data_IF_855943996810
#
_entry.id   IF_855943996810
#
_cell.length_a   1.000
_cell.length_b   1.000
_cell.length_c   1.000
_cell.angle_alpha   90.00
_cell.angle_beta   90.00
_cell.angle_gamma   90.00
#
_symmetry.space_group_name_H-M   'P 1'
#
loop_
_entity.id
_entity.type
_entity.pdbx_description
1 polymer ?
#
# COMPACT_ATOMS: atom_id res chain seq x y z
N UNK A 1 -20.98 18.93 -17.62
CA UNK A 1 -21.43 19.90 -17.32
C UNK A 1 -20.67 20.51 -15.77
N UNK A 2 -20.19 21.47 -15.56
CA UNK A 2 -20.01 22.41 -14.58
C UNK A 2 -18.48 23.37 -15.00
N UNK A 3 -18.66 24.06 -15.77
CA UNK A 3 -17.27 25.18 -15.96
C UNK A 3 -18.06 26.46 -16.07
N UNK A 4 -19.04 26.77 -15.61
CA UNK A 4 -20.01 27.91 -15.26
C UNK A 4 -19.91 28.84 -13.97
N UNK A 5 -19.48 27.92 -12.95
CA UNK A 5 -18.95 28.54 -11.56
C UNK A 5 -18.10 29.59 -11.51
N UNK A 6 -17.22 30.16 -12.32
CA UNK A 6 -16.32 30.95 -12.13
C UNK A 6 -16.70 32.64 -12.80
N UNK A 7 -17.37 33.30 -11.77
CA UNK A 7 -16.91 34.68 -11.52
C UNK A 7 -19.07 35.10 -11.98
N UNK A 8 -19.21 35.40 -11.97
CA UNK A 8 -20.27 36.66 -12.24
C UNK A 8 -19.85 37.70 -11.41
N UNK A 9 -18.88 38.66 -11.52
CA UNK A 9 -18.23 39.78 -10.82
C UNK A 9 -19.54 40.77 -10.46
N UNK A 10 -20.22 40.27 -10.15
CA UNK A 10 -20.88 41.22 -9.08
C UNK A 10 -20.54 42.45 -9.01
N UNK A 11 -21.07 43.79 -10.15
CA UNK A 11 -20.57 45.20 -9.90
C UNK A 11 -21.26 46.01 -8.31
N UNK A 12 -20.79 45.70 -6.95
CA UNK A 12 -21.89 46.34 -5.97
C UNK A 12 -21.22 47.78 -6.11
N UNK A 13 -22.78 48.28 -5.91
CA UNK A 13 -22.93 49.92 -5.38
C UNK A 13 -22.23 50.43 -4.84
N UNK A 14 -21.12 51.56 -5.03
CA UNK A 14 -20.71 52.92 -3.82
C UNK A 14 -21.56 52.74 -2.96
N UNK A 15 -21.48 52.24 -1.79
CA UNK A 15 -22.17 52.58 -0.55
C UNK A 15 -21.10 53.80 0.00
N UNK A 16 -21.58 54.60 0.45
CA UNK A 16 -21.47 55.55 1.09
C UNK A 16 -21.21 55.07 2.94
N UNK A 17 -20.30 55.23 4.07
CA UNK A 17 -20.31 55.28 5.58
C UNK A 17 -21.76 55.78 5.83
N UNK A 18 -22.65 54.86 6.24
CA UNK A 18 -24.07 55.48 7.27
C UNK A 18 -24.82 55.37 6.09
N UNK A 19 -24.74 54.99 5.04
CA UNK A 19 -26.18 54.26 4.05
C UNK A 19 -26.74 53.35 4.50
N UNK A 20 -28.35 53.71 4.18
CA UNK A 20 -29.47 52.64 5.19
C UNK A 20 -29.49 51.73 4.28
N UNK A 21 -29.55 50.56 4.98
CA UNK A 21 -30.22 49.46 3.31
C UNK A 21 -31.33 48.90 4.38
N UNK A 22 -32.56 48.56 3.27
CA UNK A 22 -33.12 47.66 3.80
C UNK A 22 -32.87 46.11 3.84
N UNK A 23 -32.97 45.43 4.91
CA UNK A 23 -33.18 44.06 4.89
C UNK A 23 -34.23 42.92 3.90
N UNK A 24 -33.38 42.85 3.18
CA UNK A 24 -34.50 42.15 2.06
C UNK A 24 -34.53 40.66 2.43
N UNK A 25 -34.27 39.81 3.10
CA UNK A 25 -34.30 38.42 3.15
C UNK A 25 -33.11 38.14 4.00
N UNK A 26 -33.67 36.75 5.31
CA UNK A 26 -32.23 35.95 5.40
C UNK A 26 -32.72 35.21 5.28
N UNK A 27 -31.40 34.42 4.94
CA UNK A 27 -31.33 32.88 4.46
C UNK A 27 -30.41 32.29 5.38
N UNK A 28 -31.32 31.39 6.09
CA UNK A 28 -30.50 30.50 7.12
C UNK A 28 -29.96 29.46 6.64
N UNK A 29 -28.57 28.82 6.45
CA UNK A 29 -27.95 27.85 5.65
C UNK A 29 -27.34 26.95 7.10
N UNK A 30 -27.50 25.96 7.18
CA UNK A 30 -26.61 24.83 7.90
C UNK A 30 -25.82 24.76 6.81
N UNK A 31 -24.45 24.31 7.75
CA UNK A 31 -23.23 23.77 7.15
C UNK A 31 -22.13 22.75 7.67
N UNK A 32 -21.99 21.95 7.35
CA UNK A 32 -21.07 20.92 7.65
C UNK A 32 -19.53 20.87 7.01
N UNK A 33 -18.33 20.73 8.26
CA UNK A 33 -17.36 20.46 8.39
C UNK A 33 -16.78 19.27 7.13
N UNK A 34 -16.36 19.36 6.20
CA UNK A 34 -15.93 17.96 5.55
C UNK A 34 -14.26 17.79 5.70
N UNK A 35 -14.24 16.84 5.85
CA UNK A 35 -12.41 16.45 6.38
C UNK A 35 -11.91 16.90 4.92
N UNK A 36 -10.63 16.89 5.32
CA UNK A 36 -9.43 17.45 4.16
C UNK A 36 -9.85 16.79 3.68
N UNK A 37 -9.23 16.77 1.89
CA UNK A 37 -9.42 16.29 0.82
C UNK A 37 -8.29 15.60 0.29
N UNK A 38 -8.59 13.93 -0.08
CA UNK A 38 -7.18 13.00 -0.60
C UNK A 38 -6.45 14.20 -1.56
N UNK A 39 -5.39 13.79 -1.74
CA UNK A 39 -4.46 14.17 -2.76
C UNK A 39 -4.86 13.56 -4.05
N UNK A 40 -5.08 14.27 -5.00
CA UNK A 40 -5.15 13.40 -6.40
C UNK A 40 -3.55 13.99 -6.74
N UNK A 41 -3.22 13.35 -7.99
CA UNK A 41 -1.62 13.19 -8.57
C UNK A 41 -1.20 15.00 -8.82
N UNK A 42 -2.09 15.69 -9.37
CA UNK A 42 -1.65 17.05 -9.07
C UNK A 42 -1.38 17.89 -8.19
N UNK A 43 -2.37 17.79 -6.91
CA UNK A 43 -1.89 18.16 -5.68
C UNK A 43 -0.63 17.31 -5.01
N UNK A 44 -0.76 16.28 -5.48
CA UNK A 44 0.67 15.69 -4.67
C UNK A 44 1.79 16.20 -5.36
N UNK A 45 2.02 16.30 -6.87
CA UNK A 45 3.19 16.76 -6.98
C UNK A 45 3.17 18.62 -6.78
N UNK A 46 1.87 19.00 -6.75
CA UNK A 46 2.37 20.61 -5.94
C UNK A 46 3.03 20.16 -4.52
N UNK A 47 2.45 19.62 -3.94
CA UNK A 47 2.89 19.37 -2.27
C UNK A 47 3.90 19.01 -2.19
N UNK A 48 5.12 17.98 -3.75
CA UNK A 48 5.99 17.83 -3.25
C UNK A 48 7.02 19.16 -3.92
N UNK A 49 6.77 19.52 -4.50
CA UNK A 49 7.64 20.75 -5.40
C UNK A 49 7.61 22.01 -4.04
N UNK A 50 6.38 22.01 -3.39
CA UNK A 50 6.07 23.18 -2.13
C UNK A 50 7.47 22.92 -1.23
N UNK A 51 7.11 21.58 -1.43
CA UNK A 51 8.21 20.95 -0.49
C UNK A 51 9.54 20.83 -0.12
N UNK A 52 10.39 21.03 -1.55
CA UNK A 52 10.98 20.65 -2.40
C UNK A 52 12.33 19.06 -2.52
N UNK A 53 11.04 18.02 -2.70
CA UNK A 53 11.24 17.08 -2.67
C UNK A 53 10.89 16.60 -4.10
N UNK A 54 11.84 15.70 -4.94
CA UNK A 54 11.57 15.28 -6.52
C UNK A 54 12.32 16.65 -7.01
N UNK A 55 11.90 16.32 -8.43
CA UNK A 55 12.18 17.33 -9.63
C UNK A 55 11.46 17.08 -10.49
N UNK A 56 11.16 17.76 -11.65
CA UNK A 56 10.16 17.57 -13.04
C UNK A 56 10.51 16.41 -13.70
N UNK A 57 11.47 15.78 -13.51
CA UNK A 57 11.86 14.47 -14.42
C UNK A 57 11.77 12.86 -13.36
N UNK A 58 10.94 13.53 -11.96
CA UNK A 58 10.79 12.31 -11.23
C UNK A 58 9.14 12.23 -10.59
N UNK A 59 8.77 13.25 -10.35
CA UNK A 59 7.53 13.33 -10.16
C UNK A 59 6.13 12.13 -10.39
N UNK A 60 6.56 12.21 -11.76
CA UNK A 60 5.83 10.96 -12.79
C UNK A 60 6.20 9.37 -11.80
N UNK A 61 7.46 9.20 -11.96
CA UNK A 61 8.05 7.78 -11.59
C UNK A 61 7.91 7.46 -10.00
N UNK A 62 7.91 8.92 -9.46
CA UNK A 62 7.43 8.72 -7.54
C UNK A 62 6.32 7.61 -7.50
N UNK A 63 5.23 8.62 -8.05
CA UNK A 63 3.55 8.23 -8.06
C UNK A 63 3.38 7.26 -8.91
N UNK A 64 3.99 6.32 -10.26
CA UNK A 64 3.70 5.25 -11.07
C UNK A 64 4.99 4.49 -9.65
N UNK A 65 5.05 4.70 -8.75
CA UNK A 65 6.20 3.63 -7.93
C UNK A 65 5.23 3.40 -6.95
N UNK A 66 4.51 4.37 -6.04
CA UNK A 66 3.79 4.08 -4.90
C UNK A 66 2.73 3.76 -5.50
N UNK A 67 1.90 3.49 -6.97
CA UNK A 67 0.62 3.01 -7.36
C UNK A 67 1.45 1.00 -7.47
N UNK A 68 2.47 1.05 -8.51
CA UNK A 68 2.77 0.00 -8.48
C UNK A 68 3.10 -1.01 -7.15
N UNK A 69 3.87 -0.39 -6.48
CA UNK A 69 4.01 -1.30 -5.49
C UNK A 69 2.96 -1.19 -4.48
N UNK A 70 1.86 -0.78 -4.53
CA UNK A 70 0.48 -0.47 -3.93
C UNK A 70 0.49 -0.48 -2.42
N UNK A 71 0.88 0.83 -2.60
CA UNK A 71 1.13 1.38 -1.51
C UNK A 71 0.04 2.99 -1.26
N UNK A 72 -0.52 2.70 -2.40
CA UNK A 72 -1.53 3.83 -2.92
C UNK A 72 -2.77 3.45 -3.92
N UNK A 73 -4.01 3.72 -4.42
CA UNK A 73 -4.75 3.12 -5.00
C UNK A 73 -5.29 4.58 -5.60
N UNK A 74 -5.25 4.36 -7.02
CA UNK A 74 -6.39 5.37 -7.82
C UNK A 74 -7.89 4.91 -7.77
N UNK A 75 -8.75 5.83 -6.65
CA UNK A 75 -10.00 5.78 -6.48
C UNK A 75 -10.76 7.23 -7.22
N UNK A 76 -11.51 7.02 -8.22
CA UNK A 76 -11.82 8.04 -9.31
C UNK A 76 -10.28 9.07 -9.73
N UNK A 77 -10.85 10.35 -9.32
CA UNK A 77 -9.18 11.01 -9.00
C UNK A 77 -8.19 11.10 -7.86
N UNK A 78 -8.64 10.66 -6.59
CA UNK A 78 -7.96 10.31 -5.44
C UNK A 78 -6.93 9.13 -5.42
N UNK A 79 -6.14 9.85 -4.81
CA UNK A 79 -5.03 9.14 -4.46
C UNK A 79 -5.40 8.41 -2.92
N UNK A 80 -5.87 7.08 -2.45
CA UNK A 80 -6.06 6.22 -1.66
C UNK A 80 -4.61 5.39 -0.51
N UNK A 81 -4.17 6.05 0.16
CA UNK A 81 -3.64 4.89 1.42
C UNK A 81 -3.70 3.54 1.30
N UNK A 82 -3.31 2.85 0.99
CA UNK A 82 -3.60 1.55 1.40
C UNK A 82 -2.52 0.97 2.59
N UNK A 83 -3.45 -0.29 3.30
CA UNK A 83 -2.66 -1.20 4.90
C UNK A 83 -1.34 -1.33 4.58
N UNK A 84 -0.71 -1.61 3.53
CA UNK A 84 0.59 -1.60 3.28
C UNK A 84 1.41 -0.37 3.08
N UNK A 85 0.96 0.98 2.94
CA UNK A 85 1.65 1.82 2.60
C UNK A 85 1.53 2.39 4.07
N UNK A 86 0.65 2.30 5.17
CA UNK A 86 0.50 2.91 6.30
C UNK A 86 1.32 2.22 6.84
N UNK A 87 1.35 0.96 6.94
CA UNK A 87 2.58 0.13 7.74
C UNK A 87 3.78 0.22 7.79
N UNK A 88 4.04 0.33 6.04
CA UNK A 88 5.71 0.74 5.82
C UNK A 88 6.13 2.01 6.19
N UNK A 89 4.95 3.13 6.22
CA UNK A 89 5.53 4.49 6.24
C UNK A 89 5.53 4.38 8.03
N UNK A 90 4.80 3.69 8.81
CA UNK A 90 5.14 3.89 10.07
C UNK A 90 6.15 2.84 10.78
N UNK A 91 6.73 1.83 10.05
CA UNK A 91 7.98 1.31 10.16
C UNK A 91 9.17 2.42 9.82
N UNK A 92 9.03 2.99 8.68
CA UNK A 92 10.38 4.00 8.32
C UNK A 92 9.83 4.95 9.17
N UNK A 93 9.35 5.66 9.62
CA UNK A 93 9.18 6.91 10.41
C UNK A 93 10.01 6.50 11.57
N UNK A 94 9.42 5.18 12.18
CA UNK A 94 9.91 4.88 13.52
C UNK A 94 11.62 3.50 13.27
N UNK A 95 12.06 3.96 12.31
CA UNK A 95 13.31 2.95 12.14
C UNK A 95 13.98 4.13 11.38
N UNK A 96 13.77 4.76 10.45
CA UNK A 96 14.23 5.42 9.77
C UNK A 96 14.08 7.13 9.50
N UNK A 97 14.08 7.79 10.69
CA UNK A 97 13.69 9.32 10.81
C UNK A 97 14.26 10.42 10.00
N UNK A 98 15.43 9.96 9.44
CA UNK A 98 16.53 10.69 9.02
C UNK A 98 15.95 10.65 7.38
N UNK A 99 14.87 9.68 6.79
CA UNK A 99 15.32 9.58 5.54
C UNK A 99 13.15 9.87 5.14
N UNK A 100 12.73 9.51 6.34
CA UNK A 100 11.31 10.01 6.11
C UNK A 100 11.13 11.49 6.38
N UNK A 101 11.71 12.28 6.94
CA UNK A 101 12.45 13.78 7.16
C UNK A 101 12.14 14.64 5.82
N UNK A 102 11.04 15.42 5.71
CA UNK A 102 11.15 16.31 4.37
C UNK A 102 12.31 16.86 4.46
N UNK A 103 12.89 17.82 4.97
CA UNK A 103 13.71 18.53 4.90
C UNK A 103 15.34 17.76 4.25
N UNK A 104 15.65 16.97 4.92
CA UNK A 104 16.24 16.07 4.86
C UNK A 104 16.25 15.69 3.19
N UNK A 105 14.91 15.01 2.68
CA UNK A 105 14.67 14.74 1.44
C UNK A 105 15.04 15.89 0.87
N UNK A 106 14.21 16.70 1.21
CA UNK A 106 14.81 18.22 0.08
C UNK A 106 16.34 18.89 -0.34
N UNK A 107 17.10 18.96 1.14
CA UNK A 107 18.51 18.88 1.33
C UNK A 107 19.47 18.07 -0.15
N UNK A 108 18.81 16.62 0.29
CA UNK A 108 19.08 15.99 -0.65
C UNK A 108 19.36 16.15 -2.00
N UNK A 109 18.01 16.63 -2.89
CA UNK A 109 17.92 16.87 -4.04
C UNK A 109 18.71 18.30 -3.92
N UNK A 110 19.22 19.27 -3.77
CA UNK A 110 19.80 20.58 -3.69
C UNK A 110 20.95 19.39 -3.44
N UNK A 111 21.87 18.82 -2.74
CA UNK A 111 23.12 17.87 -2.81
C UNK A 111 23.77 17.81 -4.54
N UNK A 112 22.22 16.55 -4.99
CA UNK A 112 21.95 16.29 -5.97
C UNK A 112 22.24 17.05 -6.94
N UNK A 113 21.73 18.37 -7.03
CA UNK A 113 22.10 19.73 -8.54
C UNK A 113 23.41 20.23 -7.77
N UNK A 114 24.03 20.36 -7.02
CA UNK A 114 25.47 20.83 -6.71
C UNK A 114 26.36 19.53 -7.22
N UNK A 115 25.88 18.35 -7.19
CA UNK A 115 26.89 17.76 -7.67
C UNK A 115 27.15 17.39 -9.36
N UNK A 116 25.36 17.88 -9.85
CA UNK A 116 25.63 18.40 -11.46
C UNK A 116 26.24 19.28 -11.72
N UNK A 117 26.32 20.14 -11.26
CA UNK A 117 26.55 21.78 -11.18
C UNK A 117 28.48 21.07 -10.68
N UNK A 118 29.35 20.44 -10.32
CA UNK A 118 30.09 19.71 -10.07
C UNK A 118 31.23 21.17 -9.05
N UNK A 119 29.88 21.49 -8.08
CA UNK A 119 30.05 22.28 -6.99
C UNK A 119 31.11 20.94 -5.39
N UNK A 120 30.20 20.08 -5.68
CA UNK A 120 30.51 18.84 -4.72
C UNK A 120 30.58 17.54 -5.43
N UNK A 121 31.80 16.73 -4.75
CA UNK A 121 32.26 15.78 -5.16
C UNK A 121 30.73 14.90 -4.80
N UNK A 122 30.35 13.53 -5.88
CA UNK A 122 29.70 12.76 -6.29
C UNK A 122 30.23 11.59 -4.85
N UNK A 123 30.75 11.00 -4.58
CA UNK A 123 31.63 10.81 -3.41
C UNK A 123 31.62 11.31 -2.16
N UNK A 124 31.54 12.26 -1.69
CA UNK A 124 31.62 12.78 -0.47
C UNK A 124 29.90 13.00 -0.06
N UNK A 125 29.24 12.80 -1.19
CA UNK A 125 27.65 12.99 -1.02
C UNK A 125 27.47 11.37 -0.61
N UNK A 126 27.26 10.51 -1.22
CA UNK A 126 27.11 9.36 -0.91
C UNK A 126 27.79 8.69 0.61
N UNK A 127 28.88 9.06 0.54
CA UNK A 127 29.96 9.13 1.84
C UNK A 127 28.97 9.24 3.12
N UNK A 128 28.57 10.37 3.08
CA UNK A 128 28.29 11.22 4.28
C UNK A 128 26.64 11.02 4.44
N UNK A 129 25.97 10.61 3.41
CA UNK A 129 24.62 9.76 3.33
C UNK A 129 24.78 8.21 4.03
N UNK A 130 25.42 7.74 3.64
CA UNK A 130 26.07 6.10 3.88
C UNK A 130 26.30 6.04 5.52
N UNK A 131 27.12 6.64 5.93
CA UNK A 131 27.91 7.00 7.22
C UNK A 131 26.61 6.81 8.19
N UNK A 132 25.81 7.77 8.09
CA UNK A 132 24.68 7.85 8.77
C UNK A 132 23.62 7.03 8.62
N UNK A 133 23.49 6.90 7.63
CA UNK A 133 22.31 5.65 7.27
C UNK A 133 22.53 4.09 7.77
N UNK A 134 23.99 3.79 7.71
CA UNK A 134 24.42 2.58 8.18
C UNK A 134 24.46 1.97 9.78
N UNK A 135 24.01 3.19 10.43
CA UNK A 135 23.69 3.33 12.10
C UNK A 135 22.59 3.07 12.36
N UNK A 136 21.77 3.74 11.11
CA UNK A 136 20.33 3.79 11.27
C UNK A 136 19.84 1.86 11.20
N UNK A 137 20.09 1.37 10.24
CA UNK A 137 20.21 0.30 9.26
C UNK A 137 20.73 -0.41 10.18
N UNK A 138 21.86 -0.25 11.18
CA UNK A 138 22.63 -1.40 12.07
C UNK A 138 21.29 -1.54 13.27
N UNK A 139 20.99 -0.61 13.90
CA UNK A 139 19.63 -0.37 14.66
C UNK A 139 18.35 -1.09 14.20
N UNK A 140 17.94 -0.91 13.07
CA UNK A 140 16.64 -1.40 12.31
C UNK A 140 17.00 -2.78 12.85
N UNK A 141 18.34 -3.51 12.01
CA UNK A 141 18.19 -4.89 12.03
C UNK A 141 17.85 -5.20 13.28
N UNK A 142 18.00 -5.08 14.53
CA UNK A 142 17.86 -4.97 15.72
C UNK A 142 16.95 -5.17 16.67
N UNK A 143 16.39 -4.09 15.97
CA UNK A 143 15.03 -3.61 16.19
C UNK A 143 13.78 -4.09 16.08
N UNK A 144 13.88 -3.97 14.84
CA UNK A 144 12.63 -4.11 13.50
C UNK A 144 11.92 -5.95 14.21
N UNK A 145 11.15 -5.72 15.55
CA UNK A 145 10.39 -6.66 15.24
C UNK A 145 10.10 -7.10 13.85
N UNK A 146 9.37 -8.37 14.03
CA UNK A 146 8.70 -8.73 12.41
C UNK A 146 7.33 -8.16 13.40
N UNK A 147 6.78 -6.98 12.11
CA UNK A 147 5.28 -6.79 12.70
C UNK A 147 4.08 -7.57 12.32
N UNK A 148 3.70 -8.53 13.72
CA UNK A 148 2.67 -9.37 13.28
C UNK A 148 1.47 -8.32 13.83
N UNK A 149 0.56 -7.98 13.03
CA UNK A 149 -0.30 -7.52 13.68
C UNK A 149 -1.33 -8.44 13.82
N UNK A 150 -1.50 -8.98 15.16
CA UNK A 150 -2.69 -10.06 15.89
C UNK A 150 -3.74 -9.64 15.92
N UNK A 151 -4.75 -9.86 14.74
CA UNK A 151 -6.04 -10.07 15.11
C UNK A 151 -7.04 -10.78 15.85
N UNK A 152 -7.95 -10.06 15.86
CA UNK A 152 -9.67 -10.46 17.17
C UNK A 152 -9.61 -12.13 16.39
N UNK A 153 -8.81 -12.14 15.00
CA UNK A 153 -10.10 -13.16 14.74
C UNK A 153 -9.36 -14.70 15.24
N UNK A 154 -10.16 -15.09 15.44
CA UNK A 154 -9.98 -17.13 16.07
C UNK A 154 -9.71 -17.64 14.52
N UNK A 155 -8.67 -18.41 14.32
CA UNK A 155 -8.18 -19.58 13.44
C UNK A 155 -9.50 -20.94 13.37
N UNK A 156 -10.36 -21.27 12.56
CA UNK A 156 -11.30 -22.29 12.91
C UNK A 156 -10.68 -23.50 13.01
N UNK A 157 -9.33 -23.80 12.52
CA UNK A 157 -8.85 -25.21 12.53
C UNK A 157 -8.25 -25.31 13.99
N UNK A 158 -7.42 -24.56 14.54
CA UNK A 158 -7.17 -24.84 16.04
C UNK A 158 -6.90 -23.87 17.16
N UNK A 159 -8.06 -22.48 16.89
CA UNK A 159 -8.85 -21.54 17.97
C UNK A 159 -7.15 -20.36 18.41
N UNK A 160 -6.21 -20.95 17.85
CA UNK A 160 -5.32 -19.52 18.04
C UNK A 160 -5.94 -17.98 17.23
N UNK A 161 -4.98 -16.96 17.69
CA UNK A 161 -5.47 -15.70 16.62
C UNK A 161 -4.68 -16.33 15.35
N UNK A 162 -5.29 -15.24 14.44
CA UNK A 162 -4.68 -14.82 12.92
C UNK A 162 -4.29 -13.89 13.02
N UNK A 163 -3.11 -14.03 12.18
CA UNK A 163 -2.14 -12.50 12.01
C UNK A 163 -2.38 -12.01 11.13
N UNK A 164 -1.84 -10.57 10.83
CA UNK A 164 -2.22 -10.03 9.27
C UNK A 164 -0.90 -10.21 8.78
N UNK A 165 -0.80 -10.20 7.28
CA UNK A 165 0.58 -10.27 6.56
C UNK A 165 0.56 -9.75 5.24
N UNK A 166 1.39 -8.46 4.60
CA UNK A 166 1.53 -8.51 3.68
C UNK A 166 2.55 -8.77 2.77
N UNK A 167 1.70 -9.24 1.39
CA UNK A 167 2.57 -9.88 0.35
C UNK A 167 2.52 -9.52 -0.93
N UNK A 168 2.81 -9.71 -2.13
CA UNK A 168 3.04 -8.73 -3.20
C UNK A 168 1.31 -8.89 -3.47
N UNK A 169 0.83 -9.69 -3.83
CA UNK A 169 -0.68 -9.76 -3.67
C UNK A 169 -1.51 -9.04 -2.72
N UNK A 170 -1.46 -8.31 -1.82
CA UNK A 170 -2.29 -7.85 -0.85
C UNK A 170 -1.90 -8.01 0.38
N UNK A 171 -2.87 -8.09 1.62
CA UNK A 171 -2.99 -8.30 2.56
C UNK A 171 -3.78 -9.92 2.90
N UNK A 172 -3.59 -10.80 4.12
CA UNK A 172 -3.83 -11.93 4.08
C UNK A 172 -3.59 -11.81 5.53
N UNK A 173 -4.00 -12.87 6.13
CA UNK A 173 -3.96 -13.31 6.99
C UNK A 173 -3.81 -15.86 7.04
N UNK A 174 -2.92 -15.00 8.84
CA UNK A 174 -2.34 -16.51 9.12
C UNK A 174 -2.49 -16.80 9.81
N UNK A 175 -2.99 -18.18 10.14
CA UNK A 175 -2.68 -18.79 11.62
C UNK A 175 -1.51 -18.74 12.69
N UNK A 176 -1.54 -17.74 13.63
CA UNK A 176 -0.49 -17.69 14.41
C UNK A 176 -0.02 -18.66 15.09
N UNK A 177 -0.36 -19.71 14.93
CA UNK A 177 0.05 -20.86 15.51
C UNK A 177 1.76 -21.65 14.41
N UNK A 178 1.54 -20.68 13.48
CA UNK A 178 2.50 -20.83 12.58
C UNK A 178 2.39 -21.81 11.60
N UNK A 179 3.02 -21.84 10.54
CA UNK A 179 2.72 -23.16 9.38
C UNK A 179 2.81 -24.13 9.73
N UNK A 180 3.89 -24.65 10.84
CA UNK A 180 4.25 -26.31 11.49
C UNK A 180 3.13 -26.78 11.69
N UNK A 181 2.38 -26.17 12.33
CA UNK A 181 1.05 -26.57 13.63
C UNK A 181 -0.20 -26.24 12.83
N UNK A 182 -0.11 -25.28 12.08
CA UNK A 182 -1.92 -25.02 11.13
C UNK A 182 -1.41 -24.02 10.07
N UNK A 183 -1.78 -24.63 8.64
CA UNK A 183 -1.24 -24.04 7.36
C UNK A 183 -2.69 -23.16 7.18
N UNK A 184 -3.93 -23.02 7.54
CA UNK A 184 -5.01 -21.52 7.50
C UNK A 184 -4.39 -20.42 7.58
N UNK A 185 -5.03 -20.28 6.38
CA UNK A 185 -4.93 -19.00 5.67
C UNK A 185 -5.86 -18.17 4.49
N UNK A 186 -6.11 -17.07 5.32
CA UNK A 186 -7.39 -16.51 4.40
C UNK A 186 -6.54 -15.35 3.47
N UNK A 187 -6.92 -15.26 1.70
CA UNK A 187 -6.74 -14.48 1.31
C UNK A 187 -8.00 -13.32 0.85
N UNK A 188 -7.98 -12.30 0.49
CA UNK A 188 -8.79 -11.05 0.08
C UNK A 188 -8.70 -10.88 -1.49
N UNK A 189 -10.06 -11.06 -2.13
CA UNK A 189 -10.01 -10.78 -3.49
C UNK A 189 -11.44 -9.10 -3.71
N UNK A 190 -12.06 -8.99 -4.69
CA UNK A 190 -12.68 -7.89 -4.71
C UNK A 190 -13.86 -8.64 -5.01
N UNK A 191 -14.29 -9.70 -4.52
CA UNK A 191 -15.48 -10.66 -4.55
C UNK A 191 -15.74 -10.72 -2.90
N UNK A 192 -14.48 -10.42 -2.09
CA UNK A 192 -14.74 -11.35 -0.66
C UNK A 192 -13.65 -11.96 -0.05
N UNK A 193 -13.84 -12.74 0.54
CA UNK A 193 -12.53 -13.33 1.18
C UNK A 193 -12.81 -14.66 0.59
N UNK A 194 -11.32 -15.19 0.59
CA UNK A 194 -11.09 -16.72 -0.46
C UNK A 194 -10.71 -17.54 1.34
N UNK A 195 -11.51 -18.11 1.59
CA UNK A 195 -11.37 -18.93 2.84
C UNK A 195 -10.78 -20.67 2.02
N UNK A 196 -10.02 -21.21 3.09
CA UNK A 196 -9.18 -22.28 3.14
C UNK A 196 -10.48 -23.35 3.00
N UNK A 197 -9.95 -24.51 1.79
CA UNK A 197 -11.16 -26.10 2.78
C UNK A 197 -9.46 -26.68 3.32
N UNK A 198 -10.23 -27.47 4.22
CA UNK A 198 -9.20 -29.11 4.52
C UNK A 198 -8.89 -29.46 3.57
N UNK A 199 -7.58 -29.28 2.24
CA UNK A 199 -7.31 -30.64 1.52
C UNK A 199 -5.75 -31.19 2.31
N UNK A 200 -5.63 -32.45 1.17
CA UNK A 200 -4.13 -33.16 1.91
C UNK A 200 -3.83 -33.39 0.09
N UNK A 201 -2.73 -33.26 0.07
CA UNK A 201 -2.06 -33.45 -1.09
C UNK A 201 -2.04 -34.81 -1.93
N UNK A 202 -2.68 -35.35 -2.79
CA UNK A 202 -2.54 -36.52 -3.63
C UNK A 202 -1.32 -37.55 -3.56
N UNK A 203 -0.29 -36.46 -3.74
CA UNK A 203 0.77 -37.31 -3.81
C UNK A 203 1.75 -37.94 -2.43
N UNK A 204 1.44 -36.56 -1.91
CA UNK A 204 2.50 -37.56 0.03
C UNK A 204 1.54 -37.05 1.20
N UNK A 205 -0.08 -36.89 1.08
CA UNK A 205 -0.64 -36.71 2.41
C UNK A 205 -0.85 -35.84 3.18
N UNK A 206 0.59 -34.76 2.76
CA UNK A 206 0.73 -33.47 3.62
C UNK A 206 -0.25 -32.35 3.14
N UNK A 207 -1.12 -32.15 4.68
CA UNK A 207 -2.16 -30.80 4.37
C UNK A 207 -1.43 -30.20 3.35
N UNK A 208 -2.51 -29.21 2.23
CA UNK A 208 -2.44 -28.31 1.43
C UNK A 208 -2.30 -26.86 1.95
N UNK A 209 -1.72 -26.06 1.20
CA UNK A 209 -1.85 -24.61 1.79
C UNK A 209 -2.45 -23.55 0.92
N UNK A 210 -3.61 -23.06 1.27
CA UNK A 210 -4.56 -21.84 0.11
C UNK A 210 -3.14 -20.62 -0.47
N UNK A 211 -2.94 -20.66 -1.63
CA UNK A 211 -2.02 -19.51 -2.21
C UNK A 211 -2.86 -18.36 -3.38
N UNK A 212 -2.81 -17.07 -3.78
CA UNK A 212 -2.89 -16.65 -4.97
C UNK A 212 -1.71 -16.64 -5.32
N UNK A 213 -2.09 -16.60 -6.93
CA UNK A 213 -1.20 -16.10 -7.83
C UNK A 213 -1.43 -15.13 -8.93
N UNK A 214 -1.02 -14.85 -9.52
CA UNK A 214 -1.69 -14.17 -11.03
C UNK A 214 -2.54 -15.01 -12.02
N UNK A 215 -2.41 -16.30 -11.83
CA UNK A 215 -3.53 -17.01 -12.26
C UNK A 215 -4.98 -17.17 -11.56
N UNK A 216 -4.69 -16.51 -10.46
CA UNK A 216 -5.95 -16.80 -9.36
C UNK A 216 -5.71 -17.65 -8.20
N UNK A 217 -6.23 -18.21 -7.32
CA UNK A 217 -6.10 -19.22 -5.96
C UNK A 217 -5.38 -20.38 -6.46
N UNK A 218 -5.11 -21.04 -5.51
CA UNK A 218 -4.32 -22.47 -5.69
C UNK A 218 -3.93 -23.08 -4.23
N UNK A 219 -4.02 -24.61 -4.12
CA UNK A 219 -3.43 -24.96 -3.27
C UNK A 219 -2.24 -25.42 -3.90
N UNK A 220 -1.15 -25.44 -2.61
CA UNK A 220 0.18 -25.85 -2.82
C UNK A 220 0.65 -26.89 -1.39
N UNK A 221 0.87 -28.32 -1.55
CA UNK A 221 1.52 -28.67 -1.16
C UNK A 221 2.77 -28.08 0.74
N UNK A 222 2.02 -28.27 1.57
CA UNK A 222 2.83 -27.67 2.60
C UNK A 222 4.35 -28.21 2.77
N UNK A 223 4.48 -29.51 2.04
CA UNK A 223 6.07 -30.17 1.87
C UNK A 223 6.92 -29.02 0.78
N UNK A 224 6.98 -28.08 0.15
CA UNK A 224 7.54 -27.57 -0.64
C UNK A 224 8.98 -27.29 0.69
N UNK A 225 9.86 -27.50 -0.67
CA UNK A 225 10.06 -27.47 -2.12
C UNK A 225 10.39 -29.02 -2.28
N UNK A 226 10.47 -29.94 -1.42
CA UNK A 226 10.28 -31.69 -1.36
C UNK A 226 9.32 -32.17 -2.41
N UNK A 227 7.88 -31.56 -2.16
CA UNK A 227 6.80 -31.94 -3.15
C UNK A 227 6.33 -30.58 -3.70
N UNK A 228 5.94 -30.42 -5.13
CA UNK A 228 5.72 -29.56 -5.75
C UNK A 228 4.47 -29.61 -6.41
N UNK A 229 3.50 -30.32 -5.70
CA UNK A 229 2.36 -30.46 -5.95
C UNK A 229 1.62 -29.55 -5.95
N UNK A 230 0.23 -28.96 -6.73
CA UNK A 230 -0.38 -28.26 -6.85
C UNK A 230 -2.02 -28.74 -6.76
N UNK A 231 -2.98 -27.69 -6.98
CA UNK A 231 -4.01 -28.14 -6.73
C UNK A 231 -5.33 -27.15 -7.05
N UNK A 232 -6.29 -26.88 -8.08
CA UNK A 232 -7.23 -25.81 -7.99
C UNK A 232 -7.64 -25.45 -7.01
N UNK A 233 -8.09 -23.94 -6.61
CA UNK A 233 -8.90 -23.52 -5.85
C UNK A 233 -10.61 -23.89 -6.90
N UNK A 234 -11.59 -24.27 -5.61
CA UNK A 234 -12.58 -24.33 -6.56
C UNK A 234 -12.95 -25.26 -7.62
N UNK A 235 -12.29 -25.86 -8.25
CA UNK A 235 -12.95 -27.05 -9.10
C UNK A 235 -13.13 -28.46 -7.81
N UNK A 236 -14.05 -28.53 -7.86
CA UNK A 236 -14.83 -30.21 -7.44
C UNK A 236 -14.82 -30.40 -9.37
N UNK A 237 -14.04 -31.65 -8.92
CA UNK A 237 -13.47 -32.91 -9.78
C UNK A 237 -14.16 -32.53 -11.30
N UNK A 238 -13.39 -32.57 -12.00
CA UNK A 238 -13.60 -33.65 -13.44
C UNK A 238 -12.19 -34.08 -13.32
N UNK A 239 -13.47 -36.10 -12.73
CA UNK A 239 -12.46 -36.78 -13.38
C UNK A 239 -12.80 -36.97 -14.97
N UNK A 240 -11.34 -36.69 -15.44
CA UNK A 240 -11.34 -38.05 -16.87
C UNK A 240 -10.11 -38.96 -16.67
N UNK A 241 -10.82 -40.20 -16.49
CA UNK A 241 -9.82 -41.11 -16.74
C UNK A 241 -8.51 -41.32 -18.01
N UNK A 242 -7.57 -40.99 -17.94
CA UNK A 242 -6.06 -41.62 -18.65
C UNK A 242 -6.28 -42.91 -18.98
N UNK A 243 -6.70 -43.13 -19.92
CA UNK A 243 -6.97 -44.82 -19.47
C UNK A 243 -5.06 -45.32 -20.72
N UNK A 244 -4.90 -46.15 -20.24
CA UNK A 244 -3.62 -46.93 -20.65
C UNK A 244 -3.31 -46.70 -21.98
N UNK A 245 -2.39 -46.04 -22.57
CA UNK A 245 -1.64 -46.21 -23.87
C UNK A 245 -1.72 -47.77 -24.33
N UNK A 246 -1.82 -48.58 -24.71
CA UNK A 246 -1.68 -49.93 -25.44
C UNK A 246 -1.68 -49.83 -27.07
N UNK A 247 -0.07 -49.62 -27.19
CA UNK A 247 0.21 -50.45 -28.94
C UNK A 247 -0.36 -50.18 -29.94
N UNK A 248 0.04 -49.12 -30.60
CA UNK A 248 0.41 -49.61 -31.79
C UNK A 248 1.53 -48.68 -32.94
#
# INVERSE_FOLDING_TARGET
ADREARGLVQFMEKLAVGSSALLKEIETSEHQTLPPPHYNEASLVKTLEAKGIGRPSTYVSIIETLLRRKYVVRNKRQLLLQDIGEVVSDVLEKHFPMITDYEFTSKLESMLDDVADAKIGEREVLEKFYKKFEVLLEKAKTDMETLKKVTDRKCPWCGTNLVEKYSANGKFLYCGAGYKACVYRVYFSEEGELLPEKKFCPKCGKPMVLRVARRGPFYACSGFPSCKSIVSYGEEKKTAESEPDESD
#
